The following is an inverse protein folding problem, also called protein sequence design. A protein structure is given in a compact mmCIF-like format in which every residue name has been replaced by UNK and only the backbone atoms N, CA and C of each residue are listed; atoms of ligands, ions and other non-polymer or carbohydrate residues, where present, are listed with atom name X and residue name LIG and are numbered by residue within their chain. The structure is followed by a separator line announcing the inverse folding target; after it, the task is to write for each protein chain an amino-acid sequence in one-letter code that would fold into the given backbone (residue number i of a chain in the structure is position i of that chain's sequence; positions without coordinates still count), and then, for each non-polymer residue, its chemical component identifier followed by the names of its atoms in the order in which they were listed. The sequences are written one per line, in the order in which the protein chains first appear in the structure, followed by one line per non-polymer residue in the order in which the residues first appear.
data_IF_679708619148
#
_entry.id   IF_679708619148
#
_cell.length_a   1.000
_cell.length_b   1.000
_cell.length_c   1.000
_cell.angle_alpha   90.00
_cell.angle_beta   90.00
_cell.angle_gamma   90.00
#
_symmetry.space_group_name_H-M   'P 1'
#
loop_
_entity.id
_entity.type
_entity.pdbx_description
1 polymer ?
#
# COMPACT_ATOMS: atom_id res chain seq x y z
N UNK A 1 5.25 13.63 -29.61
CA UNK A 1 4.30 13.39 -28.54
C UNK A 1 4.08 11.13 -28.87
N UNK A 2 5.24 10.77 -28.06
CA UNK A 2 5.22 9.35 -28.45
C UNK A 2 4.00 8.90 -26.94
N UNK A 3 3.34 8.74 -27.65
CA UNK A 3 1.84 7.77 -26.55
C UNK A 3 2.56 6.64 -26.58
N UNK A 4 2.33 6.09 -25.67
CA UNK A 4 2.45 4.00 -25.57
C UNK A 4 3.93 3.99 -24.93
N UNK A 5 4.22 4.46 -24.20
CA UNK A 5 5.12 4.22 -22.62
C UNK A 5 4.32 4.03 -21.53
N UNK A 6 3.32 3.00 -21.16
CA UNK A 6 3.12 2.34 -20.01
C UNK A 6 4.28 2.31 -19.43
N UNK A 7 4.56 4.04 -18.37
CA UNK A 7 5.60 4.23 -17.78
C UNK A 7 5.12 4.05 -16.69
N UNK A 8 5.57 2.68 -16.04
CA UNK A 8 5.82 2.12 -14.23
C UNK A 8 5.91 3.08 -13.76
N UNK A 9 4.87 3.24 -12.92
CA UNK A 9 5.41 4.49 -11.53
C UNK A 9 5.73 3.91 -10.74
N UNK A 10 6.40 4.42 -9.79
CA UNK A 10 7.03 3.48 -8.40
C UNK A 10 5.29 3.40 -7.68
N UNK A 11 4.49 3.90 -8.06
CA UNK A 11 2.86 3.22 -7.58
C UNK A 11 2.20 2.10 -8.23
N UNK A 12 2.73 1.89 -9.31
CA UNK A 12 2.42 0.25 -10.11
C UNK A 12 3.36 -0.74 -10.08
N UNK A 13 4.42 -0.58 -9.96
CA UNK A 13 5.61 -1.73 -9.47
C UNK A 13 5.97 -1.90 -8.23
N UNK A 14 5.48 -1.04 -7.02
CA UNK A 14 5.92 -1.15 -5.38
C UNK A 14 4.64 -0.84 -5.17
N UNK A 15 3.32 -0.19 -5.14
CA UNK A 15 2.29 0.10 -4.44
C UNK A 15 1.48 -1.34 -4.19
N UNK A 16 1.67 -1.92 -4.89
CA UNK A 16 1.06 -3.46 -4.52
C UNK A 16 2.39 -4.36 -3.77
N UNK A 17 3.00 -4.66 -3.68
CA UNK A 17 3.92 -5.41 -2.83
C UNK A 17 4.14 -4.69 -1.76
N UNK A 18 4.10 -3.63 -1.72
CA UNK A 18 4.05 -2.26 0.04
C UNK A 18 2.80 -2.81 0.61
N UNK A 19 1.57 -2.65 -0.63
CA UNK A 19 0.09 -3.05 0.23
C UNK A 19 0.04 -4.87 1.08
N UNK A 20 0.87 -5.54 -0.03
CA UNK A 20 0.21 -6.88 0.38
C UNK A 20 1.61 -7.07 1.55
N UNK A 21 2.34 -6.40 1.56
CA UNK A 21 3.17 -6.51 3.10
C UNK A 21 2.74 -6.08 4.13
N UNK A 22 1.95 -4.91 4.52
CA UNK A 22 1.12 -3.85 5.29
C UNK A 22 0.71 -5.14 6.25
N UNK A 23 -0.67 -5.67 4.78
CA UNK A 23 -1.74 -6.55 5.12
C UNK A 23 -1.20 -7.64 5.89
N UNK A 24 0.00 -8.50 5.36
CA UNK A 24 0.52 -9.54 6.32
C UNK A 24 1.08 -9.25 7.56
N UNK A 25 1.52 -8.30 7.49
CA UNK A 25 2.00 -7.58 9.39
C UNK A 25 0.92 -7.19 10.08
N UNK A 26 -0.15 -6.21 9.28
CA UNK A 26 -0.98 -6.47 10.46
C UNK A 26 -2.00 -7.60 10.77
N UNK A 27 -2.21 -8.81 10.05
CA UNK A 27 -2.33 -9.76 10.38
C UNK A 27 -1.53 -10.57 11.17
N UNK A 28 -0.13 -10.50 11.40
CA UNK A 28 0.68 -11.18 11.97
C UNK A 28 0.70 -10.06 13.61
N UNK A 29 0.38 -8.83 13.19
CA UNK A 29 0.79 -8.50 15.11
C UNK A 29 -0.81 -8.53 15.82
N UNK A 30 -1.82 -8.79 15.05
CA UNK A 30 -3.16 -8.55 15.57
C UNK A 30 -3.09 -10.63 15.75
N UNK A 31 -2.45 -11.65 15.49
CA UNK A 31 -2.67 -12.76 15.85
C UNK A 31 -1.69 -12.66 17.11
N UNK A 32 -0.34 -12.34 16.80
CA UNK A 32 0.69 -12.08 18.37
C UNK A 32 0.06 -11.75 19.00
N UNK A 33 -0.53 -10.70 19.37
CA UNK A 33 -1.47 -9.33 19.85
C UNK A 33 -2.68 -10.63 20.95
N UNK A 34 -3.43 -11.52 20.22
CA UNK A 34 -4.41 -12.17 20.58
C UNK A 34 -3.69 -13.49 21.25
N UNK A 35 -3.17 -14.69 20.39
CA UNK A 35 -2.13 -15.30 20.76
C UNK A 35 -1.21 -15.95 20.89
N UNK A 36 -0.43 -14.79 21.68
CA UNK A 36 1.33 -14.63 21.72
C UNK A 36 2.24 -16.01 21.45
N UNK A 37 1.93 -16.94 22.90
CA UNK A 37 2.52 -18.28 22.79
C UNK A 37 2.13 -19.34 21.33
N UNK A 38 1.43 -18.99 21.06
CA UNK A 38 0.92 -20.12 20.11
C UNK A 38 0.92 -19.39 18.39
N UNK A 39 1.50 -18.26 18.45
CA UNK A 39 2.80 -17.28 17.48
C UNK A 39 3.81 -17.93 17.55
N UNK A 40 4.51 -17.77 18.63
CA UNK A 40 6.26 -18.06 18.97
C UNK A 40 6.30 -19.44 18.71
N UNK A 41 5.20 -20.24 19.11
CA UNK A 41 5.31 -21.72 18.83
C UNK A 41 5.23 -21.98 17.40
N UNK A 42 4.28 -21.89 16.17
CA UNK A 42 4.22 -21.37 15.36
C UNK A 42 5.37 -21.04 14.71
N UNK A 43 6.48 -19.98 15.05
CA UNK A 43 7.60 -19.51 14.38
C UNK A 43 8.52 -20.78 14.26
N UNK A 44 8.65 -21.46 15.04
CA UNK A 44 9.63 -22.24 15.54
C UNK A 44 9.17 -24.04 14.62
N UNK A 45 7.71 -23.91 14.66
CA UNK A 45 7.32 -25.43 14.12
C UNK A 45 7.39 -25.59 12.73
N UNK A 46 8.55 -26.81 12.10
CA UNK A 46 8.56 -26.50 10.82
C UNK A 46 7.23 -26.76 9.78
N UNK A 47 6.10 -27.74 10.11
CA UNK A 47 4.90 -28.01 9.84
C UNK A 47 4.10 -26.37 9.43
N UNK A 48 4.33 -25.57 10.52
CA UNK A 48 3.30 -24.43 10.32
C UNK A 48 4.07 -23.39 9.64
N UNK A 49 5.55 -22.93 9.60
CA UNK A 49 6.06 -21.71 9.00
C UNK A 49 6.53 -22.65 7.37
N UNK A 50 6.85 -23.51 7.03
CA UNK A 50 6.93 -23.60 5.58
C UNK A 50 5.43 -23.32 5.02
N UNK A 51 4.89 -23.94 5.21
CA UNK A 51 3.01 -23.58 4.79
C UNK A 51 3.12 -21.94 4.66
N UNK A 52 3.46 -21.34 5.85
CA UNK A 52 3.12 -19.97 6.18
C UNK A 52 4.03 -19.09 5.27
N UNK A 53 5.15 -19.37 4.49
CA UNK A 53 6.03 -19.09 3.91
C UNK A 53 5.52 -19.14 2.33
N UNK A 54 5.08 -20.15 2.26
CA UNK A 54 4.45 -20.33 1.02
C UNK A 54 3.25 -19.94 0.79
N UNK A 55 2.14 -19.85 1.14
CA UNK A 55 0.71 -18.90 1.34
C UNK A 55 1.39 -17.67 1.50
N UNK A 56 2.30 -16.89 2.19
CA UNK A 56 3.04 -15.53 1.59
C UNK A 56 3.12 -15.29 0.46
N UNK A 57 4.09 -16.13 -0.52
CA UNK A 57 4.36 -15.73 -1.83
C UNK A 57 3.38 -15.79 -2.67
N UNK A 58 2.28 -16.71 -2.44
CA UNK A 58 0.73 -16.59 -3.06
C UNK A 58 0.68 -15.28 -2.56
N UNK A 59 0.06 -14.87 -1.49
CA UNK A 59 -0.09 -13.87 -0.92
C UNK A 59 0.70 -12.68 -1.88
N UNK A 60 1.64 -12.47 -2.15
CA UNK A 60 2.27 -11.60 -3.03
C UNK A 60 1.72 -11.08 -4.44
N UNK A 61 2.04 -12.63 -4.96
CA UNK A 61 1.46 -12.99 -6.75
C UNK A 61 -0.18 -11.87 -6.58
N UNK A 62 -1.05 -12.85 -6.03
CA UNK A 62 -2.24 -11.95 -5.89
C UNK A 62 -2.40 -11.06 -5.66
N UNK A 63 -2.40 -10.34 -4.31
CA UNK A 63 -1.68 -8.95 -4.03
C UNK A 63 -1.45 -7.80 -5.33
N UNK A 64 -0.36 -8.70 -6.00
CA UNK A 64 0.37 -7.79 -6.82
C UNK A 64 -0.70 -7.87 -7.91
N UNK A 65 -1.92 -8.73 -8.74
CA UNK A 65 -2.68 -8.84 -9.41
C UNK A 65 -3.71 -7.79 -8.96
N UNK A 66 -4.32 -7.83 -7.88
CA UNK A 66 -5.46 -7.18 -7.29
C UNK A 66 -5.08 -5.82 -7.09
N UNK A 67 -3.68 -5.34 -6.31
CA UNK A 67 -3.38 -3.99 -5.87
C UNK A 67 -3.42 -3.39 -7.44
N UNK A 68 -2.94 -3.46 -8.48
CA UNK A 68 -2.37 -3.03 -9.48
C UNK A 68 -3.38 -2.53 -10.07
N UNK A 69 -4.32 -2.58 -10.32
CA UNK A 69 -5.51 -0.65 -10.64
C UNK A 69 -5.50 -0.22 -9.88
N UNK A 70 -5.94 -0.43 -8.47
CA UNK A 70 -5.71 0.96 -7.64
C UNK A 70 -4.49 1.56 -7.68
N UNK A 71 -2.73 0.57 -8.09
CA UNK A 71 -1.93 1.74 -7.72
C UNK A 71 -1.89 2.56 -8.95
N UNK A 72 -2.46 1.28 -10.16
CA UNK A 72 -2.57 2.83 -11.46
C UNK A 72 -3.17 3.83 -11.11
N UNK A 73 -4.26 3.83 -11.07
CA UNK A 73 -5.28 4.74 -11.18
C UNK A 73 -4.51 6.08 -9.58
N UNK A 74 -3.89 5.58 -8.95
CA UNK A 74 -2.91 6.46 -7.54
C UNK A 74 -1.73 6.67 -8.82
N UNK A 75 -1.29 6.58 -8.94
CA UNK A 75 -0.18 6.73 -10.04
C UNK A 75 -0.66 7.88 -11.12
N UNK A 76 -1.37 7.38 -11.77
CA UNK A 76 -2.04 8.85 -13.15
C UNK A 76 -2.44 9.94 -12.23
N UNK A 77 -3.22 10.03 -10.93
CA UNK A 77 -3.85 10.64 -10.48
C UNK A 77 -2.59 11.64 -9.71
N UNK A 78 -1.39 11.30 -9.03
CA UNK A 78 -0.46 11.67 -8.57
C UNK A 78 0.24 12.28 -9.58
N UNK A 79 0.90 11.94 -10.99
CA UNK A 79 1.02 12.40 -12.04
C UNK A 79 0.67 13.50 -12.58
N UNK A 80 -0.66 13.08 -12.62
CA UNK A 80 -1.32 14.40 -12.64
C UNK A 80 -1.78 15.65 -12.69
N UNK A 81 -1.23 15.37 -11.63
CA UNK A 81 -1.59 16.52 -10.67
C UNK A 81 -0.03 17.47 -10.15
N UNK A 82 0.80 16.44 -9.57
CA UNK A 82 2.12 17.29 -9.13
C UNK A 82 3.25 16.82 -10.49
N UNK A 83 3.49 16.19 -12.14
CA UNK A 83 4.23 15.64 -12.37
C UNK A 83 5.19 17.01 -12.59
N UNK A 84 4.65 18.30 -12.75
CA UNK A 84 5.38 19.80 -12.90
C UNK A 84 6.38 20.07 -11.84
N UNK A 85 5.67 19.78 -10.57
CA UNK A 85 6.20 20.14 -9.15
C UNK A 85 7.22 19.02 -8.81
N UNK A 86 7.23 18.19 -9.00
CA UNK A 86 8.14 17.41 -8.46
C UNK A 86 9.64 17.77 -8.45
N UNK A 87 10.26 17.75 -9.99
CA UNK A 87 11.85 18.73 -10.06
C UNK A 87 12.47 19.27 -8.89
N UNK A 88 11.43 20.16 -8.55
CA UNK A 88 11.68 21.59 -7.63
C UNK A 88 11.41 21.27 -6.62
N UNK A 89 10.38 20.33 -6.03
CA UNK A 89 9.88 20.29 -4.53
C UNK A 89 11.50 19.49 -3.46
N UNK A 90 10.68 20.16 -2.38
CA UNK A 90 11.74 19.46 -0.96
C UNK A 90 10.94 17.69 -0.57
N UNK A 91 11.48 17.45 0.53
CA UNK A 91 11.39 16.38 0.89
C UNK A 91 9.98 16.51 1.52
N UNK A 92 9.53 17.71 2.10
CA UNK A 92 8.48 17.85 3.42
C UNK A 92 7.31 18.29 2.12
N UNK A 93 7.36 18.79 0.93
CA UNK A 93 6.26 18.91 -0.60
C UNK A 93 6.18 17.67 -0.74
N UNK A 94 7.33 16.67 -1.10
CA UNK A 94 6.98 15.58 -1.54
C UNK A 94 6.20 14.51 -0.21
N UNK A 95 6.19 14.32 0.78
CA UNK A 95 5.59 13.69 1.61
C UNK A 95 3.99 14.52 1.41
N UNK A 96 3.99 15.78 1.82
CA UNK A 96 2.57 16.44 1.80
C UNK A 96 1.47 15.90 0.44
N UNK A 97 2.31 15.80 -0.22
CA UNK A 97 1.99 15.20 -2.06
C UNK A 97 1.67 14.00 -2.28
N UNK A 98 2.16 13.26 -1.69
CA UNK A 98 1.67 11.67 -1.06
C UNK A 98 0.77 11.86 -0.03
N UNK A 99 0.53 12.66 0.89
CA UNK A 99 -0.49 12.73 1.74
C UNK A 99 -1.74 13.22 1.34
N UNK A 100 -2.04 14.34 -0.06
CA UNK A 100 -2.84 14.50 -0.64
C UNK A 100 -3.70 13.56 -1.56
N UNK A 101 -2.62 13.46 -2.08
CA UNK A 101 -3.26 11.77 -2.68
C UNK A 101 -3.94 10.80 -2.07
N UNK A 102 -3.17 10.54 -1.44
CA UNK A 102 -3.97 9.39 -0.20
C UNK A 102 -5.32 9.67 0.19
N UNK A 103 -5.55 11.10 0.31
CA UNK A 103 -7.12 11.86 1.09
C UNK A 103 -7.94 11.97 -0.57
N UNK A 104 -7.22 11.48 -1.65
CA UNK A 104 -8.43 11.51 -2.82
C UNK A 104 -8.87 10.38 -2.39
N UNK A 105 -8.72 8.72 -1.80
CA UNK A 105 -9.15 7.82 -1.29
C UNK A 105 -10.50 8.21 -0.30
N UNK A 106 -10.36 9.04 0.36
CA UNK A 106 -11.25 9.11 1.63
C UNK A 106 -12.79 8.93 1.27
N UNK A 107 -13.21 9.11 0.12
CA UNK A 107 -14.60 9.21 0.05
C UNK A 107 -15.07 7.97 -0.50
N UNK A 108 -14.11 7.07 -1.93
CA UNK A 108 -14.40 6.05 -2.02
C UNK A 108 -14.28 5.09 -0.39
N UNK A 109 -13.21 4.99 0.53
CA UNK A 109 -13.08 4.15 1.53
C UNK A 109 -14.44 4.60 2.50
N UNK A 110 -14.66 5.39 2.98
CA UNK A 110 -15.75 5.60 3.39
C UNK A 110 -17.45 5.29 3.11
N UNK A 111 -17.54 5.13 1.56
CA UNK A 111 -18.62 4.22 0.87
C UNK A 111 -17.99 2.25 1.42
N UNK A 112 -16.94 2.21 1.37
CA UNK A 112 -16.60 0.74 1.06
C UNK A 112 -16.60 0.24 2.58
N UNK A 113 -16.40 1.24 3.65
CA UNK A 113 -16.23 1.27 4.82
C UNK A 113 -17.64 0.53 5.59
N UNK A 114 -18.28 1.38 4.83
CA UNK A 114 -19.93 1.45 5.61
C UNK A 114 -20.53 -0.38 5.70
N UNK A 115 -20.13 -0.90 4.74
CA UNK A 115 -20.70 -2.21 4.61
C UNK A 115 -19.87 -3.43 5.76
N UNK A 116 -19.41 -2.85 6.50
CA UNK A 116 -18.64 -4.03 7.85
C UNK A 116 -19.46 -3.27 9.29
N UNK A 117 -19.35 -4.11 9.88
CA UNK A 117 -19.86 -3.73 11.23
C UNK A 117 -19.35 -2.68 12.28
N UNK A 118 -18.00 -3.01 11.68
CA UNK A 118 -16.59 -2.19 12.46
C UNK A 118 -16.55 -0.67 11.31
N UNK A 119 -17.19 -0.30 10.59
CA UNK A 119 -17.23 0.78 9.74
C UNK A 119 -15.98 2.18 10.05
N UNK A 120 -15.71 2.63 11.27
CA UNK A 120 -14.86 3.31 11.67
C UNK A 120 -13.30 2.86 11.23
N UNK A 121 -13.63 1.63 11.95
CA UNK A 121 -12.01 1.17 12.09
C UNK A 121 -11.45 0.88 10.89
N UNK A 122 -12.44 -0.21 10.17
CA UNK A 122 -11.97 -0.47 9.10
C UNK A 122 -11.81 0.59 8.00
N UNK A 123 -12.15 1.87 8.13
CA UNK A 123 -11.88 3.41 7.25
C UNK A 123 -10.32 3.59 7.98
N UNK A 124 -10.99 3.90 9.42
CA UNK A 124 -9.03 4.44 10.08
C UNK A 124 -7.93 3.23 9.34
N UNK A 125 -7.81 1.73 9.83
CA UNK A 125 -6.99 1.25 9.05
C UNK A 125 -6.65 1.33 7.40
N UNK A 126 -7.80 1.33 6.43
CA UNK A 126 -7.45 1.89 5.38
C UNK A 126 -7.04 2.91 4.77
N UNK A 127 -7.30 3.84 5.51
CA UNK A 127 -6.29 5.36 5.32
C UNK A 127 -5.50 5.57 5.77
N UNK A 128 -5.05 4.85 6.97
CA UNK A 128 -3.79 5.36 7.63
C UNK A 128 -2.75 3.94 7.93
N UNK A 129 -3.45 3.33 7.70
CA UNK A 129 -2.53 2.39 8.18
C UNK A 129 -2.12 1.95 6.54
N UNK A 130 -2.99 2.08 5.91
CA UNK A 130 -2.98 1.01 4.41
C UNK A 130 -2.37 2.24 3.42
N UNK A 131 -3.12 2.54 2.74
CA UNK A 131 -3.23 3.73 1.81
C UNK A 131 -2.17 5.00 2.18
N UNK A 132 -2.01 5.77 2.90
CA UNK A 132 -1.25 6.70 3.50
C UNK A 132 0.02 6.53 3.37
N UNK A 133 0.68 5.35 4.17
CA UNK A 133 2.10 4.63 4.15
C UNK A 133 2.62 5.01 2.77
N UNK A 134 1.51 3.68 1.80
CA UNK A 134 2.01 3.47 0.65
C UNK A 134 2.25 4.63 -0.33
N UNK A 135 1.57 5.61 -0.08
CA UNK A 135 1.48 6.70 -1.14
C UNK A 135 2.55 7.66 -0.93
N UNK A 136 2.77 8.13 0.14
CA UNK A 136 3.99 8.67 0.51
C UNK A 136 5.52 7.96 0.41
N UNK A 137 5.58 6.53 0.49
CA UNK A 137 6.48 6.23 0.10
C UNK A 137 6.56 5.88 -1.16
N UNK A 138 5.56 5.41 -2.14
CA UNK A 138 5.78 5.57 -3.73
C UNK A 138 5.97 7.31 -4.11
N UNK A 139 5.25 8.41 -3.77
CA UNK A 139 5.68 9.39 -4.00
C UNK A 139 7.07 10.13 -3.90
N UNK A 140 7.61 9.20 -2.68
CA UNK A 140 9.04 9.57 -2.08
C UNK A 140 9.91 8.76 -3.41
N UNK A 141 9.74 7.45 -3.55
CA UNK A 141 10.62 7.03 -4.85
C UNK A 141 10.32 7.75 -5.95
N UNK A 142 9.58 7.85 -6.50
CA UNK A 142 8.66 8.87 -7.63
C UNK A 142 9.65 9.82 -7.86
N UNK A 143 9.83 10.51 -6.66
CA UNK A 143 10.98 11.65 -7.23
C UNK A 143 11.88 11.56 -6.80
N UNK A 144 12.75 10.89 -6.11
CA UNK A 144 14.02 10.54 -6.33
C UNK A 144 14.66 9.35 -7.59
N UNK A 145 13.57 9.37 -8.51
CA UNK A 145 13.96 8.61 -9.73
C UNK A 145 14.14 10.14 -10.71
N UNK A 146 14.11 11.31 -10.46
CA UNK A 146 13.76 12.59 -11.04
C UNK A 146 15.59 13.20 -10.74
N UNK A 147 15.77 12.74 -9.67
CA UNK A 147 17.32 13.13 -9.01
C UNK A 147 18.14 12.22 -9.60
#
# INVERSE_FOLDING_TARGET
MNKNKFSTTAFTRFGPMIGTFIIVISFHILFFLDHPAKFLQGLITPSVIIPMFFLMLIAIIIGYVIGYIPAYITGELFLHIFKNKLANANLYQIIAYGCFTSFLWIPLLLILSQFSHEWLLIFLYLQFIFILPITIICAVIEWRKLR
#
